data_IF_008908828595
#
_entry.id   IF_008908828595
#
_cell.length_a   1.000
_cell.length_b   1.000
_cell.length_c   1.000
_cell.angle_alpha   90.00
_cell.angle_beta   90.00
_cell.angle_gamma   90.00
#
_symmetry.space_group_name_H-M   'P 1'
#
loop_
_entity.id
_entity.type
_entity.pdbx_description
1 polymer ?
#
# COMPACT_ATOMS: atom_id res chain seq x y z
N UNK A 1 -0.67 -12.03 33.23
CA UNK A 1 -1.45 -11.74 32.01
C UNK A 1 -0.66 -10.88 31.07
N UNK A 2 -0.20 -9.58 31.53
CA UNK A 2 0.11 -8.30 30.70
C UNK A 2 1.39 -9.27 29.87
N UNK A 3 2.19 -10.21 30.67
CA UNK A 3 3.06 -10.70 29.24
C UNK A 3 2.09 -11.37 28.11
N UNK A 4 0.91 -12.21 28.71
CA UNK A 4 0.53 -12.71 26.93
C UNK A 4 -0.26 -11.86 26.14
N UNK A 5 -1.00 -10.85 26.90
CA UNK A 5 -1.53 -9.92 25.77
C UNK A 5 -0.35 -8.99 24.92
N UNK A 6 0.81 -8.52 25.49
CA UNK A 6 2.02 -7.82 24.67
C UNK A 6 2.45 -9.20 23.59
N UNK A 7 2.73 -10.51 24.51
CA UNK A 7 2.93 -11.41 22.67
C UNK A 7 1.68 -11.57 22.01
N UNK A 8 0.48 -11.68 21.96
CA UNK A 8 -0.08 -11.78 21.45
C UNK A 8 -0.14 -10.23 20.40
N UNK A 9 -0.45 -9.19 21.01
CA UNK A 9 -0.30 -7.50 20.13
C UNK A 9 0.96 -7.53 19.25
N UNK A 10 2.23 -8.30 19.79
CA UNK A 10 3.62 -8.34 18.74
C UNK A 10 3.14 -9.47 17.85
N UNK A 11 2.35 -10.41 18.18
CA UNK A 11 2.36 -11.56 17.26
C UNK A 11 1.08 -10.88 15.81
N UNK A 12 0.11 -10.27 16.14
CA UNK A 12 -0.76 -9.59 15.14
C UNK A 12 0.42 -8.65 14.91
N UNK A 13 1.02 -7.74 15.18
CA UNK A 13 2.01 -6.59 14.38
C UNK A 13 2.85 -7.48 13.23
N UNK A 14 3.63 -8.34 13.75
CA UNK A 14 4.52 -8.70 12.86
C UNK A 14 3.60 -9.74 11.47
N UNK A 15 2.79 -10.23 12.07
CA UNK A 15 1.82 -10.66 10.75
C UNK A 15 0.92 -10.07 10.02
N UNK A 16 0.39 -9.09 10.39
CA UNK A 16 -0.01 -7.69 9.44
C UNK A 16 1.10 -7.23 8.45
N UNK A 17 2.41 -6.79 9.22
CA UNK A 17 3.32 -6.17 8.29
C UNK A 17 4.45 -7.19 8.18
N UNK A 18 3.82 -7.87 7.97
CA UNK A 18 4.87 -9.52 7.14
C UNK A 18 5.99 -9.85 7.73
N UNK A 19 6.53 -8.94 8.76
CA UNK A 19 8.02 -9.33 9.20
C UNK A 19 8.06 -10.58 9.51
N UNK A 20 7.49 -11.34 9.87
CA UNK A 20 7.96 -12.99 10.73
C UNK A 20 8.64 -13.21 10.93
N UNK A 21 9.24 -12.69 12.09
CA UNK A 21 10.92 -12.84 12.99
C UNK A 21 10.63 -14.79 13.16
N UNK A 22 9.30 -15.47 13.49
CA UNK A 22 9.65 -16.59 13.67
C UNK A 22 9.26 -17.22 15.15
N UNK A 23 9.98 -15.83 15.87
CA UNK A 23 10.23 -16.29 17.47
C UNK A 23 8.61 -16.95 18.10
N UNK A 24 7.71 -16.58 17.89
CA UNK A 24 6.18 -16.80 17.72
C UNK A 24 5.60 -17.57 16.91
N UNK A 25 5.65 -19.40 17.01
CA UNK A 25 5.20 -20.44 15.79
C UNK A 25 4.12 -21.17 16.46
N UNK A 26 3.53 -21.26 15.56
CA UNK A 26 2.36 -22.57 15.63
C UNK A 26 2.86 -23.97 15.49
N UNK A 27 2.81 -24.54 16.94
CA UNK A 27 3.49 -25.98 16.57
C UNK A 27 2.63 -26.96 16.50
N UNK A 28 1.30 -26.95 17.33
CA UNK A 28 0.34 -27.91 17.03
C UNK A 28 -0.44 -27.50 15.64
N UNK A 29 -0.90 -28.86 14.89
CA UNK A 29 -1.46 -28.67 13.75
C UNK A 29 -2.58 -27.97 13.06
N UNK A 30 -3.71 -27.73 14.25
CA UNK A 30 -4.89 -27.16 14.65
C UNK A 30 -4.13 -25.45 14.76
N UNK A 31 -3.07 -25.17 15.40
CA UNK A 31 -2.66 -24.03 16.10
C UNK A 31 -1.95 -23.64 14.80
N UNK A 32 -1.66 -24.39 13.58
CA UNK A 32 -0.82 -23.96 12.48
C UNK A 32 -2.20 -23.36 11.33
N UNK A 33 -3.40 -23.96 11.44
CA UNK A 33 -4.30 -24.04 10.66
C UNK A 33 -5.13 -22.78 10.72
N UNK A 34 -5.26 -22.60 12.32
CA UNK A 34 -5.61 -21.47 12.86
C UNK A 34 -4.93 -19.72 12.17
N UNK A 35 -3.19 -19.89 12.54
CA UNK A 35 -1.97 -18.89 11.97
C UNK A 35 -2.57 -18.63 11.06
N UNK A 36 -2.20 -19.85 10.14
CA UNK A 36 -2.48 -19.85 8.24
C UNK A 36 -3.47 -18.53 8.34
N UNK A 37 -4.91 -18.97 8.64
CA UNK A 37 -6.21 -17.80 8.51
C UNK A 37 -6.40 -16.37 8.84
N UNK A 38 -5.40 -16.74 9.76
CA UNK A 38 -5.21 -15.12 10.56
C UNK A 38 -4.32 -14.79 9.93
N UNK A 39 -3.38 -15.60 8.97
CA UNK A 39 -2.16 -14.29 8.24
C UNK A 39 -2.89 -14.21 6.68
N UNK A 40 -3.82 -15.14 6.42
CA UNK A 40 -4.12 -14.62 5.13
C UNK A 40 -5.44 -13.48 5.29
N UNK A 41 -6.41 -13.82 5.95
CA UNK A 41 -7.05 -12.58 6.66
C UNK A 41 -6.53 -11.34 6.47
N UNK A 42 -5.31 -11.23 7.83
CA UNK A 42 -4.11 -9.98 7.80
C UNK A 42 -3.42 -9.03 6.53
N UNK A 43 -3.33 -10.02 5.54
CA UNK A 43 -2.53 -9.60 4.74
C UNK A 43 -3.54 -8.98 3.11
N UNK A 44 -4.88 -9.57 3.26
CA UNK A 44 -6.21 -8.81 2.63
C UNK A 44 -6.29 -7.86 3.49
N UNK A 45 -6.48 -7.53 4.50
CA UNK A 45 -6.28 -6.13 5.27
C UNK A 45 -5.53 -5.25 5.16
N UNK A 46 -3.87 -5.87 5.23
CA UNK A 46 -3.71 -4.76 5.01
C UNK A 46 -2.83 -4.35 3.48
N UNK A 47 -2.99 -4.80 2.41
CA UNK A 47 -3.04 -4.66 1.33
C UNK A 47 -4.40 -3.44 1.08
N UNK A 48 -5.34 -3.75 1.75
CA UNK A 48 -6.46 -2.57 1.43
C UNK A 48 -6.08 -1.45 2.25
N UNK A 49 -5.40 -1.16 3.38
CA UNK A 49 -4.72 -0.31 4.41
C UNK A 49 -3.74 0.15 3.27
N UNK A 50 -2.94 -0.06 2.57
CA UNK A 50 -1.81 0.32 1.65
C UNK A 50 -2.16 1.39 0.76
N UNK A 51 -3.97 0.37 -0.01
CA UNK A 51 -4.44 0.92 -1.09
C UNK A 51 -4.98 2.96 -0.12
N UNK A 52 -5.81 2.52 0.51
CA UNK A 52 -6.05 3.40 1.32
C UNK A 52 -4.74 4.57 1.56
N UNK A 53 -3.89 4.54 1.85
CA UNK A 53 -2.93 5.72 2.24
C UNK A 53 -2.85 6.07 0.46
N UNK A 54 -2.03 5.20 -0.06
CA UNK A 54 -2.12 5.62 -1.72
C UNK A 54 -2.91 6.75 -1.62
N UNK A 55 -4.38 6.24 -1.88
CA UNK A 55 -5.50 7.34 -2.19
C UNK A 55 -5.35 8.41 -1.43
N UNK A 56 -4.84 8.38 0.18
CA UNK A 56 -5.23 9.80 1.08
C UNK A 56 -4.00 10.37 0.54
N UNK A 57 -2.93 9.76 0.29
CA UNK A 57 -1.96 10.92 -0.01
C UNK A 57 -1.96 11.43 -1.60
N UNK A 58 -3.29 10.74 -2.44
CA UNK A 58 -2.82 11.18 -4.00
C UNK A 58 -3.91 12.62 -3.67
N UNK A 59 -4.99 12.16 -2.78
CA UNK A 59 -5.67 13.47 -2.14
C UNK A 59 -5.03 14.55 -1.69
N UNK A 60 -4.31 14.27 -1.41
CA UNK A 60 -3.36 15.77 -0.21
C UNK A 60 -2.62 16.78 -1.41
N UNK A 61 -2.62 15.96 -2.57
CA UNK A 61 -1.75 17.15 -3.60
C UNK A 61 -2.83 16.99 -4.81
N UNK A 62 -4.45 17.43 -4.75
CA UNK A 62 -5.25 17.35 -5.84
C UNK A 62 -4.62 18.18 -6.58
N UNK A 63 -4.34 19.47 -6.26
CA UNK A 63 -3.57 20.62 -6.92
C UNK A 63 -2.37 20.31 -8.14
N UNK A 64 -1.54 20.13 -7.51
CA UNK A 64 0.03 19.32 -8.50
C UNK A 64 -0.35 18.26 -8.77
N UNK A 65 -1.22 17.13 -8.97
CA UNK A 65 -1.57 15.91 -9.75
C UNK A 65 -2.40 16.62 -10.81
N UNK A 66 -3.91 17.59 -10.49
CA UNK A 66 -4.61 18.13 -11.68
C UNK A 66 -3.51 18.53 -12.97
N UNK A 67 -2.63 19.81 -12.33
CA UNK A 67 -1.41 19.89 -13.04
C UNK A 67 -0.73 19.42 -13.91
N UNK A 68 -0.39 18.68 -13.38
CA UNK A 68 0.39 17.34 -13.95
C UNK A 68 -0.14 16.87 -15.15
N UNK A 69 -1.60 16.21 -14.97
CA UNK A 69 -2.27 15.94 -15.95
C UNK A 69 -2.79 16.67 -16.90
N UNK A 70 -3.28 17.93 -16.58
CA UNK A 70 -3.08 18.81 -17.20
C UNK A 70 -2.06 18.96 -18.76
N UNK A 71 -0.26 19.11 -17.56
CA UNK A 71 0.05 19.24 -18.37
C UNK A 71 0.26 18.35 -20.06
N UNK A 72 0.49 16.84 -18.85
CA UNK A 72 0.59 15.75 -20.03
C UNK A 72 -0.77 15.51 -21.17
N UNK A 73 -2.06 16.45 -20.87
CA UNK A 73 -2.70 16.18 -21.88
C UNK A 73 -2.32 17.34 -23.22
N UNK A 74 -1.35 18.40 -22.76
CA UNK A 74 -1.53 19.28 -23.57
C UNK A 74 -0.39 18.75 -24.62
N UNK A 75 1.53 18.26 -23.67
CA UNK A 75 2.06 17.32 -24.17
C UNK A 75 1.05 16.25 -25.21
N UNK A 76 0.64 15.53 -25.34
CA UNK A 76 -0.20 14.70 -26.33
C UNK A 76 -1.04 15.05 -26.65
N UNK A 77 -1.38 16.42 -27.05
CA UNK A 77 -2.50 17.16 -28.09
C UNK A 77 -0.92 17.82 -28.84
N UNK A 78 -0.15 17.95 -28.54
CA UNK A 78 1.07 18.85 -29.12
C UNK A 78 2.18 17.88 -29.80
N UNK A 79 2.39 16.57 -29.47
CA UNK A 79 2.66 15.47 -30.24
C UNK A 79 1.74 14.48 -31.48
N UNK A 80 0.71 14.63 -31.14
CA UNK A 80 -0.27 14.70 -32.46
C UNK A 80 -0.60 15.35 -33.32
N UNK A 81 -0.20 16.64 -32.92
CA UNK A 81 -0.54 17.75 -33.34
C UNK A 81 1.03 17.99 -34.71
N UNK A 82 1.62 17.52 -34.22
CA UNK A 82 3.25 17.63 -34.65
C UNK A 82 3.61 19.09 -34.65
N UNK A 83 3.64 19.18 -33.43
CA UNK A 83 4.08 21.42 -32.88
C UNK A 83 5.64 21.14 -33.25
N UNK A 84 5.91 22.07 -33.86
CA UNK A 84 7.32 22.34 -33.68
C UNK A 84 8.09 22.49 -32.57
N UNK A 85 9.41 22.00 -32.06
CA UNK A 85 9.90 22.19 -30.89
C UNK A 85 9.70 23.53 -30.55
N UNK A 86 9.81 24.47 -30.98
CA UNK A 86 10.05 26.04 -30.83
C UNK A 86 8.74 26.12 -29.67
N UNK A 87 7.39 25.78 -30.69
CA UNK A 87 6.13 25.92 -29.55
C UNK A 87 6.10 25.19 -28.21
N UNK A 88 6.82 23.88 -27.81
CA UNK A 88 6.80 23.14 -26.76
C UNK A 88 7.01 23.32 -25.69
N UNK A 89 8.24 24.65 -26.08
CA UNK A 89 9.06 24.81 -24.47
C UNK A 89 8.72 26.40 -23.93
N UNK A 90 7.51 26.82 -24.51
CA UNK A 90 7.18 27.99 -23.69
C UNK A 90 5.54 28.12 -23.12
#
# INVERSE_FOLDING_TARGET
VRHKYCASLYFAVYTMTGIGFGDISATGHIEVIVATAIMLCGAVFWAYMIGQFVTLVSHMDIYGNAFRQRMDELNFMMADKKFPTNLKRR
#
